data_IF_949799329599
#
_entry.id   IF_949799329599
#
_cell.length_a   1.000
_cell.length_b   1.000
_cell.length_c   1.000
_cell.angle_alpha   90.00
_cell.angle_beta   90.00
_cell.angle_gamma   90.00
#
_symmetry.space_group_name_H-M   'P 1'
#
loop_
_entity.id
_entity.type
_entity.pdbx_description
1 polymer ?
#
# COMPACT_ATOMS: atom_id res chain seq x y z
N UNK A 1 -11.70 -16.94 24.17
CA UNK A 1 -10.12 -17.69 24.98
C UNK A 1 -9.53 -17.63 26.19
N UNK A 2 -9.65 -16.05 26.50
CA UNK A 2 -8.83 -16.11 27.90
C UNK A 2 -9.62 -16.47 28.80
N UNK A 3 -11.26 -16.06 28.43
CA UNK A 3 -12.16 -16.68 29.53
C UNK A 3 -12.41 -18.06 29.71
N UNK A 4 -12.06 -19.13 28.97
CA UNK A 4 -11.46 -20.46 28.89
C UNK A 4 -10.60 -20.95 30.39
N UNK A 5 -9.40 -20.10 30.39
CA UNK A 5 -8.44 -19.80 30.94
C UNK A 5 -8.53 -19.50 32.55
N UNK A 6 -9.03 -18.53 32.64
CA UNK A 6 -9.82 -18.03 33.81
C UNK A 6 -11.03 -18.98 34.94
N UNK A 7 -12.15 -19.41 33.64
CA UNK A 7 -13.18 -20.32 34.35
C UNK A 7 -12.08 -21.54 34.98
N UNK A 8 -10.75 -22.23 34.58
CA UNK A 8 -10.21 -23.19 35.05
C UNK A 8 -8.68 -22.98 35.29
N UNK A 9 -8.87 -21.41 36.42
CA UNK A 9 -7.90 -21.51 36.59
C UNK A 9 -7.13 -21.71 37.92
N UNK A 10 -8.10 -22.05 38.41
CA UNK A 10 -8.30 -22.50 40.09
C UNK A 10 -7.66 -24.20 39.92
N UNK A 11 -8.18 -25.17 39.40
CA UNK A 11 -7.97 -26.40 39.25
C UNK A 11 -6.44 -26.83 38.14
N UNK A 12 -6.14 -25.99 37.35
CA UNK A 12 -5.18 -27.18 36.43
C UNK A 12 -3.91 -25.94 36.19
N UNK A 13 -4.06 -24.25 36.75
CA UNK A 13 -2.99 -23.76 36.72
C UNK A 13 -3.03 -23.38 34.92
N UNK A 14 -2.10 -21.88 34.57
CA UNK A 14 -2.02 -21.29 33.51
C UNK A 14 -1.67 -22.05 32.23
N UNK A 15 -0.12 -22.87 32.87
CA UNK A 15 0.91 -23.72 32.16
C UNK A 15 0.07 -24.90 31.52
N UNK A 16 -0.21 -25.55 32.26
CA UNK A 16 -1.33 -26.82 31.60
C UNK A 16 -1.85 -26.48 30.54
N UNK A 17 -3.11 -26.18 31.10
CA UNK A 17 -4.14 -25.54 30.24
C UNK A 17 -3.02 -24.65 28.77
N UNK A 18 -2.16 -23.65 28.60
CA UNK A 18 -2.07 -23.35 27.78
C UNK A 18 -1.16 -24.30 26.86
N UNK A 19 -0.52 -25.42 27.58
CA UNK A 19 0.12 -26.79 26.69
C UNK A 19 -0.70 -27.49 25.88
N UNK A 20 -1.86 -27.69 26.43
CA UNK A 20 -3.36 -27.97 25.09
C UNK A 20 -3.75 -27.17 24.23
N UNK A 21 -3.71 -25.94 25.06
CA UNK A 21 -4.42 -25.13 23.82
C UNK A 21 -3.78 -24.38 22.97
N UNK A 22 -2.61 -24.84 22.83
CA UNK A 22 -1.40 -24.02 22.09
C UNK A 22 -1.21 -22.93 22.16
N UNK A 23 -1.38 -22.24 23.30
CA UNK A 23 -0.79 -20.63 23.34
C UNK A 23 0.14 -20.47 24.42
N UNK A 24 1.24 -19.94 24.07
CA UNK A 24 1.85 -19.17 24.83
C UNK A 24 1.09 -18.42 26.06
N UNK A 25 2.04 -18.80 27.66
CA UNK A 25 1.66 -18.43 28.70
C UNK A 25 1.80 -17.01 28.98
N UNK A 26 2.84 -16.38 27.93
CA UNK A 26 2.97 -15.34 27.92
C UNK A 26 2.19 -14.05 26.89
N UNK A 27 0.98 -14.79 26.13
CA UNK A 27 -0.14 -14.15 25.72
C UNK A 27 -0.96 -14.06 26.37
N UNK A 28 -1.39 -14.88 27.10
CA UNK A 28 -2.55 -15.09 28.13
C UNK A 28 -1.52 -13.90 29.92
N UNK A 29 -0.86 -13.91 30.07
CA UNK A 29 -0.33 -12.20 30.94
C UNK A 29 -0.58 -11.40 30.37
N UNK A 30 0.35 -11.02 29.64
CA UNK A 30 -0.02 -9.61 28.51
C UNK A 30 -1.20 -9.38 28.29
N UNK A 31 -2.33 -10.54 27.89
CA UNK A 31 -4.09 -9.83 27.50
C UNK A 31 -4.64 -9.32 29.04
N UNK A 32 -4.32 -10.56 30.04
CA UNK A 32 -4.66 -9.87 31.30
C UNK A 32 -3.92 -8.52 32.33
N UNK A 33 -2.64 -8.23 31.81
CA UNK A 33 -2.42 -6.87 31.52
C UNK A 33 -3.28 -5.90 30.70
N UNK A 34 -3.35 -6.08 29.87
CA UNK A 34 -3.93 -5.03 28.96
C UNK A 34 -5.35 -4.87 29.48
N UNK A 35 -6.22 -5.49 29.59
CA UNK A 35 -7.60 -5.96 30.34
C UNK A 35 -7.44 -5.18 31.91
N UNK A 36 -6.51 -5.38 32.48
CA UNK A 36 -6.06 -4.82 34.07
C UNK A 36 -5.98 -2.69 34.02
N UNK A 37 -5.47 -2.52 32.68
CA UNK A 37 -5.06 -1.44 32.56
C UNK A 37 -5.31 -1.27 30.85
N UNK A 38 -6.84 -1.05 30.29
CA UNK A 38 -7.04 -0.46 29.05
C UNK A 38 -7.01 0.48 28.88
N UNK A 39 -6.90 1.71 29.86
CA UNK A 39 -6.81 2.94 30.01
C UNK A 39 -5.01 3.63 29.85
N UNK A 40 -4.38 2.70 29.66
CA UNK A 40 -2.69 3.22 30.38
C UNK A 40 -2.33 3.58 28.94
N UNK A 41 -2.59 2.30 27.88
CA UNK A 41 -1.94 2.96 26.65
C UNK A 41 -2.95 4.12 25.86
N UNK A 42 -4.62 4.29 26.30
CA UNK A 42 -5.02 6.03 25.60
C UNK A 42 -4.20 6.85 26.25
N UNK A 43 -3.92 6.81 27.27
CA UNK A 43 -3.58 8.14 28.25
C UNK A 43 -2.49 8.39 27.74
N UNK A 44 -1.60 7.76 27.79
CA UNK A 44 -0.39 7.94 26.68
C UNK A 44 -0.62 8.46 25.37
N UNK A 45 -1.22 7.69 24.77
CA UNK A 45 -1.66 8.04 23.35
C UNK A 45 -2.61 9.63 22.84
N UNK A 46 -3.26 9.73 24.25
CA UNK A 46 -3.77 11.08 24.06
C UNK A 46 -2.86 12.23 24.37
N UNK A 47 -1.77 12.11 25.71
CA UNK A 47 -0.45 12.95 26.07
C UNK A 47 0.32 12.86 24.71
N UNK A 48 0.30 12.10 24.25
CA UNK A 48 1.49 12.22 22.83
C UNK A 48 0.43 12.83 21.67
N UNK A 49 -0.74 12.21 21.42
CA UNK A 49 -1.79 13.15 20.79
C UNK A 49 -1.19 14.78 20.87
N UNK A 50 -1.60 15.66 21.88
CA UNK A 50 -1.76 16.78 22.25
C UNK A 50 0.02 17.51 21.99
N UNK A 51 1.09 16.70 22.27
CA UNK A 51 1.88 17.12 21.91
C UNK A 51 2.46 17.09 20.13
N UNK A 52 1.77 16.16 19.68
CA UNK A 52 1.89 15.96 18.46
C UNK A 52 0.79 17.00 17.39
N UNK A 53 0.01 17.35 18.19
CA UNK A 53 -0.99 18.68 17.63
C UNK A 53 -0.68 19.79 17.90
N UNK A 54 0.22 19.91 18.42
CA UNK A 54 1.04 21.47 19.58
C UNK A 54 2.19 21.44 18.09
N UNK A 55 2.72 20.58 18.06
CA UNK A 55 3.70 20.58 17.30
C UNK A 55 3.44 20.92 15.61
N UNK A 56 2.62 20.16 15.34
CA UNK A 56 2.48 20.25 14.13
C UNK A 56 0.97 21.79 14.19
N UNK A 57 0.66 22.42 14.87
CA UNK A 57 0.10 24.01 15.10
C UNK A 57 1.08 24.78 15.22
N UNK A 58 2.13 24.28 15.64
CA UNK A 58 3.27 25.32 15.75
C UNK A 58 4.00 26.02 14.62
N UNK A 59 4.54 24.67 13.75
CA UNK A 59 4.80 24.62 12.38
C UNK A 59 4.00 24.62 11.16
N UNK A 60 2.67 25.60 11.47
CA UNK A 60 1.79 26.40 10.46
C UNK A 60 0.75 25.43 9.50
N UNK A 61 0.91 24.04 10.52
CA UNK A 61 -0.24 23.06 9.97
C UNK A 61 0.92 22.30 8.46
N UNK A 62 2.27 22.38 8.26
CA UNK A 62 2.94 21.78 7.29
C UNK A 62 3.56 20.86 7.50
N UNK A 63 3.98 20.37 8.53
CA UNK A 63 5.02 19.32 9.10
C UNK A 63 3.95 18.17 8.93
N UNK A 64 4.33 17.09 7.83
CA UNK A 64 3.83 15.68 8.20
C UNK A 64 4.51 15.04 9.00
N UNK A 65 3.99 13.70 9.25
CA UNK A 65 4.43 12.58 10.32
C UNK A 65 6.28 12.36 10.31
N UNK A 66 6.90 12.70 9.70
CA UNK A 66 8.48 12.30 9.22
C UNK A 66 9.27 14.10 10.23
N UNK A 67 8.12 15.09 9.93
CA UNK A 67 8.65 16.22 10.24
C UNK A 67 8.31 16.49 11.90
N UNK A 68 7.25 16.15 12.20
CA UNK A 68 6.46 16.08 13.48
C UNK A 68 7.47 15.05 14.42
N UNK A 69 7.67 13.64 13.79
CA UNK A 69 8.62 13.06 14.39
C UNK A 69 9.91 13.53 15.37
N UNK A 70 10.76 14.18 13.86
CA UNK A 70 12.04 14.79 14.28
C UNK A 70 12.02 15.87 14.74
N UNK A 71 11.27 16.55 14.87
CA UNK A 71 10.77 17.67 15.84
C UNK A 71 10.31 17.46 17.36
N UNK A 72 9.74 16.46 17.28
CA UNK A 72 9.70 15.78 18.74
C UNK A 72 10.79 15.14 19.16
N UNK A 73 11.62 14.84 18.38
CA UNK A 73 12.93 14.15 18.89
C UNK A 73 13.92 15.10 19.17
N UNK A 74 13.44 16.43 18.84
CA UNK A 74 14.70 17.78 18.86
C UNK A 74 14.07 17.74 20.50
N UNK A 75 12.83 17.60 20.25
CA UNK A 75 12.65 18.47 21.85
C UNK A 75 12.81 17.35 22.97
N UNK A 76 13.28 16.18 22.66
CA UNK A 76 14.16 15.32 23.91
C UNK A 76 13.01 14.00 23.84
N UNK A 77 12.24 13.82 23.66
CA UNK A 77 10.69 13.04 23.14
C UNK A 77 11.11 11.83 22.23
N UNK A 78 11.80 10.85 22.83
CA UNK A 78 11.48 9.41 22.04
C UNK A 78 10.69 8.46 22.28
N UNK A 79 9.98 8.65 20.48
CA UNK A 79 9.16 7.95 20.18
C UNK A 79 8.97 7.59 19.01
N UNK A 80 8.70 6.07 19.00
CA UNK A 80 8.69 5.34 17.34
C UNK A 80 7.77 6.25 16.70
N UNK A 81 8.55 6.16 15.27
CA UNK A 81 8.10 7.02 14.13
C UNK A 81 6.84 6.53 13.91
N UNK A 82 6.08 5.27 13.69
CA UNK A 82 4.96 4.43 13.35
C UNK A 82 4.04 5.27 14.37
N UNK A 83 3.93 5.31 15.46
CA UNK A 83 3.67 5.92 16.31
C UNK A 83 2.91 7.40 16.43
N UNK A 84 3.31 8.16 15.88
CA UNK A 84 3.36 9.77 15.18
C UNK A 84 2.64 9.59 13.99
N UNK A 85 3.12 8.59 13.19
CA UNK A 85 2.35 8.57 12.17
C UNK A 85 0.84 7.85 12.34
N UNK A 86 0.18 7.01 13.27
CA UNK A 86 -0.63 6.19 13.57
C UNK A 86 -1.84 7.42 14.17
N UNK A 87 -1.17 8.02 14.90
CA UNK A 87 -1.98 9.18 16.23
C UNK A 87 -1.88 10.00 14.99
N UNK A 88 -1.21 10.76 14.16
CA UNK A 88 -1.36 11.60 13.20
C UNK A 88 -2.81 11.39 12.37
N UNK A 89 -2.58 10.42 11.75
CA UNK A 89 -3.94 9.75 10.70
C UNK A 89 -5.25 9.74 11.52
N UNK A 90 -5.22 9.17 13.15
CA UNK A 90 -6.59 8.95 14.03
C UNK A 90 -6.59 10.53 14.07
N UNK A 91 -6.03 11.58 14.44
CA UNK A 91 -6.39 12.94 14.85
C UNK A 91 -6.70 13.53 13.19
N UNK A 92 -6.34 13.13 11.90
CA UNK A 92 -7.04 13.56 10.53
C UNK A 92 -5.51 14.42 9.90
N UNK A 93 -4.79 14.61 11.14
CA UNK A 93 -3.73 15.64 11.08
C UNK A 93 -2.86 14.94 9.58
N UNK A 94 -2.56 16.06 8.77
CA UNK A 94 -1.98 15.73 7.26
C UNK A 94 -1.05 16.82 7.43
N UNK A 95 0.65 16.65 6.73
CA UNK A 95 1.67 17.79 6.47
C UNK A 95 1.28 18.14 4.83
N UNK A 96 1.51 19.42 4.77
CA UNK A 96 1.36 20.45 3.05
C UNK A 96 2.54 19.49 2.45
N UNK A 97 2.06 18.59 1.44
CA UNK A 97 3.62 18.49 0.15
C UNK A 97 3.27 19.44 -0.53
N UNK A 98 4.51 20.06 -1.05
CA UNK A 98 4.80 20.95 -2.21
C UNK A 98 4.16 20.19 -3.72
N UNK A 99 3.76 20.15 -4.45
CA UNK A 99 3.13 19.64 -5.37
C UNK A 99 1.72 19.09 -5.95
N UNK A 100 0.87 19.36 -6.94
CA UNK A 100 -0.35 18.75 -7.03
C UNK A 100 -0.20 17.50 -7.20
N UNK A 101 -1.48 16.94 -6.53
CA UNK A 101 -1.80 15.61 -6.34
C UNK A 101 -2.04 15.42 -8.28
N UNK A 102 -1.14 14.22 -8.52
CA UNK A 102 -1.44 14.05 -10.33
C UNK A 102 -1.98 12.52 -10.19
N UNK A 103 -3.52 12.92 -10.18
CA UNK A 103 -4.28 11.84 -10.24
C UNK A 103 -4.87 11.91 -11.79
N UNK A 104 -3.57 11.17 -12.45
CA UNK A 104 -4.07 10.96 -14.31
C UNK A 104 -5.06 10.18 -14.45
N UNK A 105 -5.78 9.63 -13.72
CA UNK A 105 -7.32 8.77 -14.00
C UNK A 105 -8.51 9.15 -12.94
N UNK A 106 -9.20 9.93 -13.04
CA UNK A 106 -10.71 9.53 -12.24
C UNK A 106 -11.69 8.99 -12.55
N UNK A 107 -11.66 7.63 -11.89
CA UNK A 107 -12.67 6.93 -12.24
C UNK A 107 -13.97 7.34 -12.56
N UNK A 108 -14.34 6.98 -13.34
CA UNK A 108 -16.00 7.35 -14.11
C UNK A 108 -17.29 6.31 -13.66
N UNK A 109 -17.50 6.07 -12.25
CA UNK A 109 -18.66 5.08 -11.58
C UNK A 109 -19.76 4.65 -12.47
N UNK A 110 -19.95 5.69 -13.28
CA UNK A 110 -21.44 5.57 -14.25
C UNK A 110 -21.19 4.65 -15.33
N UNK A 111 -19.39 4.28 -15.90
CA UNK A 111 -18.86 3.37 -16.80
C UNK A 111 -19.01 2.16 -16.66
N UNK A 112 -19.52 0.99 -17.69
CA UNK A 112 -19.70 -0.46 -17.08
C UNK A 112 -17.81 -0.99 -17.01
N UNK A 113 -17.45 -1.61 -16.38
CA UNK A 113 -16.00 -2.16 -16.52
C UNK A 113 -16.08 -3.04 -17.57
N UNK A 114 -15.21 -2.92 -18.80
CA UNK A 114 -15.09 -3.70 -19.02
C UNK A 114 -15.08 -5.27 -18.36
N UNK A 115 -15.06 -6.19 -19.28
CA UNK A 115 -15.38 -7.72 -18.65
C UNK A 115 -13.78 -8.19 -18.14
N UNK A 116 -13.67 -8.62 -17.59
CA UNK A 116 -12.08 -8.95 -17.17
C UNK A 116 -12.30 -10.61 -17.98
N UNK A 117 -12.00 -11.02 -18.96
CA UNK A 117 -11.68 -11.75 -19.76
C UNK A 117 -10.53 -12.77 -19.55
N UNK A 118 -9.96 -12.46 -18.79
CA UNK A 118 -8.38 -12.60 -18.16
C UNK A 118 -8.62 -13.77 -16.43
N UNK A 119 -9.84 -12.71 -16.54
CA UNK A 119 -9.38 -13.24 -14.90
C UNK A 119 -8.45 -12.85 -13.80
N UNK A 120 -7.79 -11.86 -13.72
CA UNK A 120 -6.92 -12.02 -13.28
C UNK A 120 -5.40 -12.78 -13.88
N UNK A 121 -5.53 -13.81 -14.55
CA UNK A 121 -4.50 -14.55 -15.04
C UNK A 121 -3.84 -14.67 -15.70
N UNK A 122 -2.88 -13.82 -15.22
CA UNK A 122 -1.37 -13.68 -15.91
C UNK A 122 -0.39 -14.49 -15.85
N UNK A 123 -0.91 -15.56 -16.31
CA UNK A 123 0.02 -16.21 -17.05
C UNK A 123 -0.61 -17.16 -18.09
N UNK A 124 0.44 -17.56 -18.87
CA UNK A 124 -0.40 -18.29 -20.03
C UNK A 124 1.13 -19.57 -19.99
N UNK A 125 0.50 -20.88 -21.21
CA UNK A 125 0.70 -22.02 -21.39
C UNK A 125 1.87 -22.18 -22.44
N UNK A 126 1.71 -21.26 -22.95
CA UNK A 126 2.39 -21.00 -24.06
C UNK A 126 3.14 -19.55 -25.15
N UNK A 127 4.10 -19.25 -25.93
CA UNK A 127 4.02 -17.95 -26.28
C UNK A 127 2.61 -17.79 -26.91
N UNK A 128 2.66 -16.07 -27.25
CA UNK A 128 1.21 -15.76 -28.07
C UNK A 128 0.04 -16.10 -28.12
N UNK A 129 -0.24 -16.36 -26.60
CA UNK A 129 -1.61 -16.73 -26.31
C UNK A 129 -1.95 -15.71 -25.39
N UNK A 130 -1.24 -14.75 -24.57
CA UNK A 130 -1.78 -13.23 -23.95
C UNK A 130 -0.46 -12.80 -23.50
N UNK A 131 -1.04 -11.61 -24.10
CA UNK A 131 0.09 -10.33 -24.66
C UNK A 131 -1.01 -9.52 -23.47
N UNK A 132 0.48 -8.40 -22.94
CA UNK A 132 0.03 -7.77 -21.86
C UNK A 132 0.64 -6.44 -22.76
N UNK A 133 -0.64 -5.00 -22.59
CA UNK A 133 -0.13 -4.07 -23.26
C UNK A 133 -0.16 -2.59 -21.73
N UNK A 134 1.31 -2.26 -21.83
CA UNK A 134 1.10 -0.44 -20.86
C UNK A 134 2.11 0.47 -21.71
N UNK A 135 1.68 1.51 -21.23
CA UNK A 135 2.43 2.56 -21.79
C UNK A 135 2.72 3.38 -20.41
N UNK A 136 3.57 3.85 -21.06
CA UNK A 136 4.83 5.00 -19.95
C UNK A 136 5.27 6.14 -20.17
N UNK A 137 5.54 7.08 -19.71
CA UNK A 137 6.62 8.14 -19.76
C UNK A 137 7.56 8.31 -19.18
N UNK A 138 8.31 8.21 -20.15
CA UNK A 138 10.10 8.28 -20.28
C UNK A 138 10.77 10.08 -20.42
N UNK A 139 11.31 10.14 -19.27
CA UNK A 139 12.21 11.11 -19.22
C UNK A 139 13.54 11.34 -19.87
N UNK A 140 13.56 12.58 -21.05
CA UNK A 140 14.44 12.83 -22.02
C UNK A 140 15.24 13.94 -21.77
N UNK A 141 16.29 14.42 -22.20
CA UNK A 141 16.81 15.77 -21.77
C UNK A 141 15.97 17.05 -22.45
N UNK A 142 14.81 16.55 -23.40
CA UNK A 142 14.14 17.33 -24.14
C UNK A 142 12.82 17.84 -23.86
N UNK A 143 13.01 16.89 -22.63
CA UNK A 143 11.03 16.86 -22.54
C UNK A 143 10.71 15.46 -21.72
N UNK A 144 9.86 14.94 -22.34
CA UNK A 144 8.90 13.46 -21.67
C UNK A 144 8.41 13.29 -23.08
N UNK A 145 9.03 12.05 -23.59
CA UNK A 145 7.91 10.97 -24.63
C UNK A 145 7.24 9.48 -24.19
N UNK A 146 6.43 9.67 -24.81
CA UNK A 146 5.45 8.67 -24.72
C UNK A 146 5.64 7.21 -25.12
N UNK A 147 6.07 5.92 -24.76
CA UNK A 147 6.14 4.92 -24.80
C UNK A 147 5.58 3.55 -24.36
N UNK A 148 4.74 2.91 -25.78
CA UNK A 148 4.19 1.68 -25.70
C UNK A 148 5.15 0.31 -25.59
N UNK A 149 4.45 -0.72 -24.51
CA UNK A 149 5.10 -1.69 -25.22
C UNK A 149 3.89 -3.07 -25.26
N UNK A 150 4.18 -3.85 -25.77
CA UNK A 150 3.53 -5.12 -25.74
C UNK A 150 4.41 -6.39 -25.14
N UNK A 151 4.01 -7.13 -23.80
CA UNK A 151 4.69 -8.26 -23.39
C UNK A 151 4.02 -9.56 -23.65
N UNK A 152 4.81 -10.49 -24.21
CA UNK A 152 4.73 -12.15 -24.19
C UNK A 152 4.45 -12.11 -22.58
N UNK A 153 3.40 -12.95 -22.47
CA UNK A 153 3.19 -12.89 -20.34
C UNK A 153 3.81 -14.13 -20.67
N UNK A 154 4.68 -15.48 -21.32
CA UNK A 154 5.18 -16.71 -21.38
C UNK A 154 6.42 -16.26 -21.28
N UNK A 155 6.50 -15.79 -22.43
CA UNK A 155 8.46 -15.69 -22.97
C UNK A 155 9.06 -14.49 -22.05
N UNK A 156 7.97 -13.13 -21.44
CA UNK A 156 8.43 -11.80 -20.55
C UNK A 156 9.37 -10.93 -21.94
N UNK A 157 9.17 -11.23 -22.82
CA UNK A 157 9.90 -10.06 -24.05
C UNK A 157 8.69 -9.34 -24.76
N UNK A 158 9.20 -8.25 -24.90
CA UNK A 158 8.34 -6.90 -25.63
C UNK A 158 8.39 -7.93 -27.09
N UNK A 159 7.57 -7.66 -27.69
CA UNK A 159 7.02 -8.28 -28.56
C UNK A 159 6.94 -6.85 -30.04
N UNK A 160 6.11 -5.95 -29.33
CA UNK A 160 5.89 -4.76 -29.90
C UNK A 160 6.12 -3.74 -29.03
N UNK A 161 6.82 -2.45 -29.58
CA UNK A 161 6.75 -0.86 -29.06
C UNK A 161 7.03 0.17 -29.79
N UNK A 162 6.45 1.06 -29.35
CA UNK A 162 6.22 2.45 -30.32
C UNK A 162 6.38 3.37 -29.14
N UNK A 163 7.26 4.48 -29.68
CA UNK A 163 7.28 6.21 -28.91
C UNK A 163 6.82 6.95 -29.92
N UNK A 164 5.90 7.91 -29.13
CA UNK A 164 5.09 9.28 -29.57
C UNK A 164 5.29 10.78 -28.75
N UNK A 165 5.45 11.35 -29.28
CA UNK A 165 5.47 13.01 -28.57
C UNK A 165 4.50 13.29 -27.63
N UNK A 166 3.24 12.39 -28.33
CA UNK A 166 1.89 12.17 -27.76
C UNK A 166 0.93 11.21 -27.53
N UNK A 167 0.38 11.08 -26.66
CA UNK A 167 -0.62 10.51 -26.03
C UNK A 167 -2.01 10.29 -26.91
N UNK A 168 -1.64 10.07 -27.99
CA UNK A 168 -2.97 9.09 -28.61
C UNK A 168 -3.20 7.67 -28.96
N UNK A 169 -4.41 7.17 -29.11
CA UNK A 169 -4.44 6.03 -29.52
C UNK A 169 -3.42 5.08 -30.70
N UNK A 170 -3.07 6.36 -31.91
CA UNK A 170 -2.47 5.52 -32.51
C UNK A 170 -0.99 4.81 -32.22
N UNK A 171 -0.50 5.58 -31.69
CA UNK A 171 0.81 4.70 -31.23
C UNK A 171 0.78 3.40 -30.55
N UNK A 172 -0.76 3.29 -29.73
CA UNK A 172 -0.25 2.11 -29.13
C UNK A 172 -1.24 0.83 -30.20
N UNK A 173 -1.68 1.74 -31.17
CA UNK A 173 -2.11 0.56 -31.91
C UNK A 173 -0.91 0.23 -33.14
N UNK A 174 -0.26 1.33 -33.15
CA UNK A 174 1.43 0.70 -33.88
C UNK A 174 2.38 -0.08 -33.66
N UNK A 175 2.20 0.05 -31.95
CA UNK A 175 2.68 -1.33 -30.90
C UNK A 175 2.27 -2.51 -31.09
N UNK A 176 0.91 -2.90 -31.26
CA UNK A 176 0.28 -3.55 -31.60
C UNK A 176 0.31 -4.18 -32.90
N UNK A 177 0.10 -3.68 -33.77
CA UNK A 177 0.16 -3.67 -35.70
C UNK A 177 1.77 -4.74 -34.95
N UNK A 178 3.16 -3.58 -35.20
CA UNK A 178 4.12 -4.53 -35.07
C UNK A 178 4.45 -6.14 -34.12
N UNK A 179 3.80 -5.83 -33.44
CA UNK A 179 3.34 -7.28 -32.44
C UNK A 179 2.97 -8.16 -33.37
N UNK A 180 1.67 -8.20 -34.19
CA UNK A 180 1.20 -9.25 -35.01
C UNK A 180 1.80 -9.30 -35.85
N UNK A 181 2.26 -8.35 -36.82
CA UNK A 181 3.35 -8.42 -37.91
C UNK A 181 4.61 -9.21 -37.94
N UNK A 182 5.01 -9.30 -36.55
CA UNK A 182 6.67 -9.84 -35.84
C UNK A 182 5.83 -11.25 -35.55
N UNK A 183 5.05 -11.99 -35.04
CA UNK A 183 4.97 -12.39 -34.21
C UNK A 183 3.72 -13.89 -35.38
N UNK A 184 2.81 -13.07 -35.96
CA UNK A 184 1.86 -13.48 -36.68
C UNK A 184 0.93 -15.49 -36.04
N UNK A 185 0.36 -14.61 -34.73
CA UNK A 185 0.02 -15.62 -34.23
C UNK A 185 -1.29 -16.25 -34.57
N UNK A 186 -1.04 -17.55 -34.14
CA UNK A 186 -2.59 -18.00 -35.20
C UNK A 186 -3.87 -17.85 -34.50
N UNK A 187 -5.01 -17.29 -35.59
CA UNK A 187 -5.79 -16.85 -35.12
C UNK A 187 -6.89 -17.76 -34.63
N UNK A 188 -7.33 -17.33 -33.33
CA UNK A 188 -8.26 -18.39 -32.85
C UNK A 188 -9.88 -18.42 -33.71
#
# INVERSE_FOLDING_TARGET
>A
MTRFIEEHLQTYGVGSICTILPIAPSVYYATVARQKNPFVRSQKDKELGDEIHRVWNDNFCVYGARKVWHQLRREGRTIARCTVERLMRQMGLKGVIRGKEIRTTRPDPQRPCPQDLVQRQFHAPAPNRLWVSDFTYVSTWQGFVYVAFIIDVFARVIVGWRVSSIAHTDFVLDALEQALCQRQPEGK
#
